data_IF_011875239560
#
_entry.id   IF_011875239560
#
_cell.length_a   1.000
_cell.length_b   1.000
_cell.length_c   1.000
_cell.angle_alpha   90.00
_cell.angle_beta   90.00
_cell.angle_gamma   90.00
#
_symmetry.space_group_name_H-M   'P 1'
#
loop_
_entity.id
_entity.type
_entity.pdbx_description
1 polymer ?
#
# COMPACT_ATOMS: atom_id res chain seq x y z
N UNK A 1 -35.42 -5.66 17.89
CA UNK A 1 -34.91 -4.23 17.11
C UNK A 1 -33.22 -4.69 17.09
N UNK A 2 -32.72 -5.96 15.91
CA UNK A 2 -31.38 -6.40 15.98
C UNK A 2 -30.09 -5.16 15.45
N UNK A 3 -29.37 -4.78 16.41
CA UNK A 3 -28.39 -3.95 15.58
C UNK A 3 -27.40 -4.48 15.28
N UNK A 4 -27.60 -4.29 13.76
CA UNK A 4 -26.82 -4.53 12.90
C UNK A 4 -25.61 -3.48 12.79
N UNK A 5 -24.50 -3.40 13.81
CA UNK A 5 -23.39 -2.49 13.68
C UNK A 5 -22.66 -3.43 13.08
N UNK A 6 -21.94 -2.92 11.65
CA UNK A 6 -20.74 -3.69 10.96
C UNK A 6 -19.46 -3.50 12.22
N UNK A 7 -18.96 -4.96 12.43
CA UNK A 7 -17.82 -4.53 13.63
C UNK A 7 -16.92 -3.69 12.77
N UNK A 8 -15.78 -3.61 13.68
CA UNK A 8 -14.92 -2.52 12.85
C UNK A 8 -14.06 -3.37 12.86
N UNK A 9 -12.88 -3.01 11.31
CA UNK A 9 -12.18 -4.05 11.11
C UNK A 9 -10.97 -4.03 11.88
N UNK A 10 -10.56 -5.60 12.05
CA UNK A 10 -9.60 -5.28 12.94
C UNK A 10 -8.66 -4.94 12.97
N UNK A 11 -8.10 -4.24 14.06
CA UNK A 11 -6.88 -3.51 13.86
C UNK A 11 -5.46 -4.22 13.16
N UNK A 12 -5.33 -5.36 13.56
CA UNK A 12 -4.10 -6.36 13.10
C UNK A 12 -4.37 -6.48 11.82
N UNK A 13 -5.56 -6.43 10.79
CA UNK A 13 -5.58 -6.40 9.89
C UNK A 13 -5.22 -5.29 8.86
N UNK A 14 -5.57 -4.10 9.64
CA UNK A 14 -5.22 -2.78 8.80
C UNK A 14 -3.58 -2.55 8.89
N UNK A 15 -3.00 -3.30 9.98
CA UNK A 15 -1.54 -3.26 10.57
C UNK A 15 -1.19 -4.03 9.14
N UNK A 16 -1.19 -4.97 8.89
CA UNK A 16 -1.15 -6.05 8.23
C UNK A 16 -0.66 -5.63 6.24
N UNK A 17 -1.88 -4.88 6.28
CA UNK A 17 -2.48 -4.48 4.98
C UNK A 17 -1.53 -2.87 5.06
N UNK A 18 -1.14 -2.16 5.91
CA UNK A 18 -0.16 -1.20 6.14
C UNK A 18 0.97 -0.93 5.72
N UNK A 19 1.73 -2.69 5.96
CA UNK A 19 2.78 -2.99 5.45
C UNK A 19 2.64 -3.32 4.51
N UNK A 20 1.82 -4.30 3.45
CA UNK A 20 1.76 -4.85 2.61
C UNK A 20 1.77 -3.39 1.49
N UNK A 21 1.23 -2.17 2.20
CA UNK A 21 1.43 -1.14 1.35
C UNK A 21 2.43 -0.63 1.30
N UNK A 22 3.25 -0.59 2.34
CA UNK A 22 4.68 0.01 2.29
C UNK A 22 5.63 -1.03 1.56
N UNK A 23 5.37 -2.27 1.42
CA UNK A 23 6.34 -3.17 0.72
C UNK A 23 6.57 -2.77 -0.56
N UNK A 24 5.09 -3.09 -1.21
CA UNK A 24 4.53 -2.52 -2.68
C UNK A 24 5.45 -1.00 -3.06
N UNK A 25 4.97 0.07 -2.02
CA UNK A 25 5.79 1.38 -2.11
C UNK A 25 7.33 1.46 -2.74
N UNK A 26 8.06 0.54 -1.76
CA UNK A 26 9.46 0.26 -1.82
C UNK A 26 9.57 -0.42 -3.52
N UNK A 27 8.63 -1.86 -3.62
CA UNK A 27 9.19 -2.46 -5.05
C UNK A 27 9.01 -1.19 -6.10
N UNK A 28 7.79 -0.29 -6.04
CA UNK A 28 7.30 0.36 -6.83
C UNK A 28 8.57 1.65 -7.08
N UNK A 29 9.41 1.96 -5.57
CA UNK A 29 10.08 2.84 -5.66
C UNK A 29 11.45 2.17 -6.76
N UNK A 30 11.59 1.08 -6.48
CA UNK A 30 12.97 0.11 -6.94
C UNK A 30 11.93 -0.20 -8.83
N UNK A 31 11.42 -0.12 -8.97
CA UNK A 31 10.79 -0.28 -10.52
C UNK A 31 10.69 1.05 -11.40
N UNK A 32 10.82 1.93 -10.38
CA UNK A 32 10.67 3.56 -11.23
C UNK A 32 11.97 3.70 -12.00
N UNK A 33 12.36 3.80 -13.09
CA UNK A 33 13.28 4.07 -13.74
C UNK A 33 14.11 4.89 -13.74
N UNK A 34 13.38 6.39 -13.30
CA UNK A 34 13.74 7.56 -12.57
C UNK A 34 12.98 8.40 -13.52
N UNK A 35 13.25 9.75 -13.58
CA UNK A 35 12.42 10.36 -14.26
C UNK A 35 13.98 10.76 -15.78
N UNK A 36 13.67 10.56 -16.69
CA UNK A 36 14.33 10.18 -17.85
C UNK A 36 15.28 11.86 -18.25
N UNK A 37 16.00 12.21 -18.65
CA UNK A 37 16.56 13.51 -18.35
C UNK A 37 16.99 14.33 -19.44
N UNK A 38 15.87 13.57 -20.22
CA UNK A 38 15.49 14.51 -21.60
C UNK A 38 14.31 14.97 -22.09
N UNK A 39 14.03 16.17 -21.67
CA UNK A 39 13.32 17.45 -22.29
C UNK A 39 11.66 17.32 -22.50
N UNK A 40 11.19 16.45 -21.74
CA UNK A 40 9.82 15.72 -21.46
C UNK A 40 9.32 15.66 -19.88
N UNK A 41 10.20 16.48 -19.01
CA UNK A 41 9.75 16.07 -17.21
C UNK A 41 9.00 17.19 -16.55
N UNK A 42 8.33 16.94 -15.67
CA UNK A 42 7.63 18.07 -14.99
C UNK A 42 8.61 18.69 -14.32
N UNK A 43 9.59 19.00 -13.81
CA UNK A 43 10.51 19.61 -13.24
C UNK A 43 10.96 19.44 -11.87
N UNK A 44 11.26 20.33 -11.04
CA UNK A 44 11.60 19.88 -9.97
C UNK A 44 10.16 19.71 -8.59
N UNK A 45 9.32 19.26 -9.41
CA UNK A 45 8.09 19.70 -8.69
C UNK A 45 7.21 18.44 -9.14
N UNK A 46 7.64 17.53 -10.03
CA UNK A 46 7.37 16.06 -10.47
C UNK A 46 8.49 15.34 -9.10
N UNK A 47 9.76 15.48 -9.19
CA UNK A 47 9.97 14.79 -7.60
C UNK A 47 9.57 14.94 -6.50
N UNK A 48 9.06 15.73 -6.05
CA UNK A 48 8.29 15.98 -5.04
C UNK A 48 6.70 15.49 -4.77
N UNK A 49 6.11 15.20 -6.11
CA UNK A 49 4.97 14.41 -6.19
C UNK A 49 5.31 13.19 -6.36
N UNK A 50 6.05 12.33 -6.62
CA UNK A 50 6.46 11.26 -7.04
C UNK A 50 6.37 10.82 -5.76
N UNK A 51 6.91 10.91 -5.01
CA UNK A 51 6.93 9.81 -3.41
C UNK A 51 5.41 9.72 -3.08
N UNK A 52 4.01 10.77 -3.33
CA UNK A 52 3.39 10.45 -2.68
C UNK A 52 2.53 9.55 -4.21
N UNK A 53 2.88 9.64 -5.19
CA UNK A 53 2.06 9.19 -6.12
C UNK A 53 2.59 7.30 -5.84
N UNK A 54 3.88 7.13 -6.00
CA UNK A 54 4.09 5.58 -5.37
C UNK A 54 3.27 5.49 -4.25
N UNK A 55 3.62 5.64 -3.12
CA UNK A 55 2.93 5.71 -1.93
C UNK A 55 1.25 5.49 -2.29
N UNK A 56 0.46 6.13 -2.55
CA UNK A 56 -0.72 6.07 -3.05
C UNK A 56 -1.02 4.69 -3.95
N UNK A 57 -0.77 4.69 -4.88
CA UNK A 57 -0.60 3.85 -5.49
C UNK A 57 -0.25 2.48 -5.01
N UNK A 58 0.75 1.85 -3.70
CA UNK A 58 0.89 1.14 -3.16
C UNK A 58 -0.22 0.59 -2.32
N UNK A 59 -1.04 1.46 -1.60
CA UNK A 59 -2.02 1.97 -1.00
C UNK A 59 -3.26 1.04 -1.86
N UNK A 60 -3.35 1.71 -2.88
CA UNK A 60 -4.57 1.27 -4.02
C UNK A 60 -4.03 -0.63 -4.47
N UNK A 61 -3.03 -0.30 -4.77
CA UNK A 61 -2.92 -1.94 -4.96
C UNK A 61 -2.99 -3.19 -3.66
N UNK A 62 -2.68 -2.75 -2.74
CA UNK A 62 -3.10 -3.50 -1.18
C UNK A 62 -4.79 -3.22 -0.85
N UNK A 63 -5.09 -2.17 -1.56
CA UNK A 63 -6.80 -2.28 -1.12
C UNK A 63 -7.59 -3.28 -2.31
N UNK A 64 -6.75 -2.97 -3.59
CA UNK A 64 -7.50 -3.70 -4.49
C UNK A 64 -7.28 -5.51 -4.40
N UNK A 65 -6.66 -5.99 -3.44
CA UNK A 65 -6.34 -7.39 -3.28
C UNK A 65 -4.70 -7.56 -2.98
N UNK A 66 -4.10 -6.61 -3.40
CA UNK A 66 -2.82 -7.02 -2.97
C UNK A 66 -2.20 -7.79 -3.12
N UNK A 67 -0.90 -8.43 -3.07
CA UNK A 67 -0.18 -9.76 -3.50
C UNK A 67 -0.33 -10.76 -2.89
N UNK A 68 -1.31 -10.70 -1.27
CA UNK A 68 -1.31 -11.73 -0.41
C UNK A 68 -0.42 -11.78 0.74
N UNK A 69 0.70 -10.75 0.71
CA UNK A 69 1.24 -10.50 2.20
C UNK A 69 0.83 -10.11 3.24
N UNK A 70 -0.53 -9.45 3.12
CA UNK A 70 -1.07 -8.89 4.26
C UNK A 70 -1.36 -9.81 5.13
N UNK A 71 -1.89 -11.15 4.40
CA UNK A 71 -2.24 -12.40 4.50
C UNK A 71 -1.52 -13.01 5.31
N UNK A 72 -0.42 -13.15 5.07
CA UNK A 72 0.72 -13.76 5.91
C UNK A 72 1.61 -12.95 6.85
N UNK A 73 1.79 -11.12 6.83
CA UNK A 73 1.92 -10.79 7.72
C UNK A 73 0.55 -10.64 8.79
N UNK A 74 -0.51 -10.79 8.91
CA UNK A 74 -1.38 -10.96 9.19
C UNK A 74 -1.79 -12.52 10.58
N UNK A 75 -1.48 -13.56 9.81
CA UNK A 75 -1.32 -14.63 10.46
C UNK A 75 0.08 -14.83 11.37
N UNK A 76 1.32 -14.01 11.02
CA UNK A 76 2.50 -14.25 11.63
C UNK A 76 2.60 -13.46 12.81
N UNK A 77 1.60 -12.36 13.31
CA UNK A 77 1.74 -11.58 14.32
C UNK A 77 0.11 -12.03 14.94
N UNK A 78 -0.17 -13.23 15.02
CA UNK A 78 -1.21 -13.89 15.73
C UNK A 78 -2.55 -13.56 15.73
N UNK A 79 -2.83 -12.72 14.17
CA UNK A 79 -4.33 -12.99 13.59
C UNK A 79 -4.46 -14.12 13.59
N UNK A 80 -6.48 -14.18 13.62
CA UNK A 80 -7.23 -15.31 13.15
C UNK A 80 -7.09 -15.87 12.14
N UNK A 81 -7.31 -17.32 11.70
CA UNK A 81 -7.43 -17.57 10.57
C UNK A 81 -8.92 -16.67 9.43
N UNK A 82 -8.35 -15.95 8.39
CA UNK A 82 -9.47 -15.50 7.67
C UNK A 82 -10.07 -15.94 6.37
#
# INVERSE_FOLDING_TARGET
MHDIRPAAPDPLWRAAQALEAGFLSELLRLSDPGTPDAGFGGGPGEAQFRSFLIEAQGERITAAGGIGLARKLYAAMGGPDR
#
